data_IF_804868405073
#
_entry.id   IF_804868405073
#
_cell.length_a   1.000
_cell.length_b   1.000
_cell.length_c   1.000
_cell.angle_alpha   90.00
_cell.angle_beta   90.00
_cell.angle_gamma   90.00
#
_symmetry.space_group_name_H-M   'P 1'
#
loop_
_entity.id
_entity.type
_entity.pdbx_description
1 polymer ?
#
# COMPACT_ATOMS: atom_id res chain seq x y z
N UNK A 1 0.86 -9.56 -23.49
CA UNK A 1 2.00 -8.59 -24.73
C UNK A 1 1.32 -9.30 -26.47
N UNK A 2 0.88 -8.78 -26.99
CA UNK A 2 1.15 -9.44 -28.79
C UNK A 2 2.10 -9.67 -29.37
N UNK A 3 2.45 -10.67 -30.09
CA UNK A 3 3.49 -10.88 -30.83
C UNK A 3 4.46 -10.19 -31.84
N UNK A 4 3.90 -8.97 -32.22
CA UNK A 4 4.50 -7.93 -32.68
C UNK A 4 5.92 -7.40 -31.87
N UNK A 5 5.34 -7.17 -30.58
CA UNK A 5 5.92 -6.64 -29.80
C UNK A 5 6.94 -7.30 -28.88
N UNK A 6 6.61 -8.55 -28.99
CA UNK A 6 7.50 -9.42 -28.24
C UNK A 6 8.51 -9.14 -29.33
N UNK A 7 8.56 -9.67 -30.66
CA UNK A 7 9.67 -9.40 -31.90
C UNK A 7 10.69 -7.82 -31.62
N UNK A 8 9.58 -6.96 -32.08
CA UNK A 8 10.63 -5.69 -31.65
C UNK A 8 11.12 -5.41 -30.44
N UNK A 9 10.48 -5.93 -29.66
CA UNK A 9 11.07 -5.95 -27.95
C UNK A 9 12.44 -6.68 -28.46
N UNK A 10 13.01 -7.75 -29.08
CA UNK A 10 14.08 -8.70 -29.54
C UNK A 10 15.17 -7.52 -30.19
N UNK A 11 14.65 -6.36 -31.10
CA UNK A 11 15.42 -5.68 -32.11
C UNK A 11 16.11 -4.30 -31.00
N UNK A 12 15.19 -4.04 -30.04
CA UNK A 12 15.78 -3.00 -29.40
C UNK A 12 17.37 -2.93 -28.71
N UNK A 13 17.82 -1.66 -29.08
CA UNK A 13 19.22 -1.46 -28.85
C UNK A 13 19.54 -1.07 -26.93
N UNK A 14 19.65 -2.25 -26.57
CA UNK A 14 20.02 -1.57 -25.07
C UNK A 14 20.87 -0.58 -24.14
N UNK A 15 20.56 0.35 -23.39
CA UNK A 15 21.26 1.21 -22.62
C UNK A 15 21.49 1.32 -21.09
N UNK A 16 22.75 0.72 -20.84
CA UNK A 16 22.48 0.58 -19.79
C UNK A 16 22.55 1.60 -18.65
N UNK A 17 22.30 1.14 -17.46
CA UNK A 17 22.42 2.68 -16.48
C UNK A 17 23.19 1.76 -15.50
N UNK A 18 23.66 2.45 -14.25
CA UNK A 18 23.86 2.43 -12.95
C UNK A 18 24.00 3.19 -11.80
N UNK A 19 22.44 3.42 -10.60
CA UNK A 19 22.47 3.83 -10.03
C UNK A 19 21.42 2.88 -8.90
N UNK A 20 21.96 3.88 -8.01
CA UNK A 20 20.92 3.24 -6.60
C UNK A 20 19.23 3.10 -7.00
N UNK A 21 18.71 3.24 -8.02
CA UNK A 21 17.51 3.08 -8.27
C UNK A 21 17.60 3.54 -9.88
N UNK A 22 17.95 2.40 -10.66
CA UNK A 22 18.16 2.73 -12.45
C UNK A 22 16.99 3.47 -13.08
N UNK A 23 16.93 4.28 -13.60
CA UNK A 23 16.39 4.80 -14.57
C UNK A 23 16.53 5.26 -15.73
N UNK A 24 15.62 5.61 -16.66
CA UNK A 24 15.73 5.39 -18.39
C UNK A 24 14.64 6.76 -18.41
N UNK A 25 14.70 8.12 -19.21
CA UNK A 25 14.61 8.73 -19.88
C UNK A 25 14.42 9.19 -21.21
N UNK A 26 12.80 9.27 -22.19
CA UNK A 26 13.44 9.42 -23.63
C UNK A 26 11.89 10.28 -23.30
N UNK A 27 12.14 11.60 -24.18
CA UNK A 27 11.11 12.34 -25.01
C UNK A 27 10.90 12.35 -26.68
N UNK A 28 9.75 12.48 -26.94
CA UNK A 28 9.07 12.34 -28.33
C UNK A 28 7.94 13.45 -28.50
N UNK A 29 7.74 13.83 -29.72
CA UNK A 29 6.64 14.56 -30.03
C UNK A 29 5.46 13.19 -30.37
N UNK A 30 4.23 14.44 -30.25
CA UNK A 30 2.71 13.79 -30.79
C UNK A 30 2.05 15.16 -31.05
N UNK A 31 1.40 14.27 -32.69
CA UNK A 31 0.59 15.32 -33.07
C UNK A 31 -1.01 15.67 -32.57
N UNK A 32 -1.84 14.75 -31.08
CA UNK A 32 -2.44 15.03 -30.46
C UNK A 32 -2.31 15.40 -29.36
N UNK A 33 -3.76 15.93 -28.58
CA UNK A 33 -3.83 16.74 -27.37
C UNK A 33 -3.66 15.67 -26.40
N UNK A 34 -3.43 15.83 -25.37
CA UNK A 34 -3.73 15.22 -23.36
C UNK A 34 -4.50 14.18 -23.30
N UNK A 35 -5.64 14.51 -24.01
CA UNK A 35 -6.85 13.70 -23.70
C UNK A 35 -6.24 12.30 -25.00
N UNK A 36 -6.22 12.57 -25.51
CA UNK A 36 -6.48 11.87 -27.05
C UNK A 36 -4.82 10.30 -26.46
N UNK A 37 -3.88 11.51 -26.13
CA UNK A 37 -2.30 11.06 -25.26
C UNK A 37 -2.84 9.73 -24.53
N UNK A 38 -3.41 10.14 -23.63
CA UNK A 38 -4.11 9.61 -22.50
C UNK A 38 -4.75 8.19 -22.59
N UNK A 39 -5.70 8.57 -23.62
CA UNK A 39 -6.58 7.38 -24.07
C UNK A 39 -5.83 6.20 -25.01
N UNK A 40 -4.91 6.41 -25.80
CA UNK A 40 -4.20 6.15 -26.67
C UNK A 40 -2.53 5.57 -25.91
N UNK A 41 -2.43 5.72 -24.90
CA UNK A 41 -1.43 5.32 -23.53
C UNK A 41 -1.93 4.21 -23.41
N UNK A 42 -3.32 4.28 -22.36
CA UNK A 42 -3.48 3.61 -21.95
C UNK A 42 -4.10 1.90 -22.58
N UNK A 43 -4.58 2.14 -23.99
CA UNK A 43 -4.64 0.73 -24.71
C UNK A 43 -3.19 0.14 -25.07
N UNK A 44 -2.03 1.12 -25.26
CA UNK A 44 -1.04 0.66 -26.00
C UNK A 44 -0.23 0.23 -24.58
N UNK A 45 -0.62 0.01 -23.08
CA UNK A 45 -0.24 -0.44 -22.23
C UNK A 45 -1.09 -1.30 -21.98
N UNK A 46 -2.48 -1.67 -22.34
CA UNK A 46 -3.32 -2.67 -22.17
C UNK A 46 -2.49 -4.06 -23.44
N UNK A 47 -2.13 -3.44 -24.60
CA UNK A 47 -1.45 -4.43 -25.88
C UNK A 47 -0.57 -4.94 -25.47
N UNK A 48 0.57 -3.98 -24.49
CA UNK A 48 2.01 -4.45 -23.25
C UNK A 48 1.68 -5.32 -22.53
N UNK A 49 0.60 -5.44 -21.80
CA UNK A 49 0.09 -6.24 -20.78
C UNK A 49 0.70 -5.78 -19.64
N UNK A 50 0.68 -4.67 -19.43
CA UNK A 50 0.96 -3.54 -18.13
C UNK A 50 -0.11 -2.92 -17.71
N UNK A 51 0.02 -2.93 -16.25
CA UNK A 51 -1.35 -2.64 -15.65
C UNK A 51 -0.65 -1.36 -15.07
N UNK A 52 -1.81 -0.35 -15.67
CA UNK A 52 -2.28 1.06 -15.69
C UNK A 52 -2.75 1.03 -13.68
N UNK A 53 -1.69 2.04 -12.95
CA UNK A 53 -1.68 1.94 -11.67
C UNK A 53 -2.07 3.46 -11.51
N UNK A 54 -2.33 4.33 -12.38
CA UNK A 54 -2.27 6.38 -11.86
C UNK A 54 -2.91 6.26 -13.64
N UNK A 55 -3.61 7.64 -13.68
CA UNK A 55 -3.77 8.52 -14.84
C UNK A 55 -4.35 9.72 -13.86
N UNK A 56 -4.11 10.68 -14.72
CA UNK A 56 -4.46 11.57 -14.63
C UNK A 56 -4.66 12.38 -16.12
N UNK A 57 -5.14 13.92 -16.01
CA UNK A 57 -5.09 15.06 -17.22
C UNK A 57 -3.68 15.02 -18.26
N UNK A 58 -2.81 14.34 -17.44
CA UNK A 58 -1.27 14.99 -18.11
C UNK A 58 -0.32 13.51 -17.98
N UNK A 59 -0.49 12.80 -16.61
CA UNK A 59 0.43 11.81 -16.35
C UNK A 59 -0.62 10.64 -16.49
N UNK A 60 0.29 9.38 -17.18
CA UNK A 60 -0.03 7.75 -16.98
C UNK A 60 0.85 7.05 -16.33
N UNK A 61 0.55 6.06 -15.23
CA UNK A 61 1.83 5.57 -14.98
C UNK A 61 1.29 4.34 -14.95
N UNK A 62 2.46 2.27 -15.78
CA UNK A 62 1.95 1.77 -15.28
C UNK A 62 2.96 0.97 -15.01
N UNK A 63 2.67 -0.36 -13.97
CA UNK A 63 4.06 -1.65 -13.78
C UNK A 63 3.42 -2.49 -14.49
N UNK A 64 4.61 -2.99 -14.58
CA UNK A 64 4.95 -4.33 -15.13
C UNK A 64 5.19 -5.77 -14.64
N UNK A 65 4.57 -6.33 -14.51
CA UNK A 65 4.61 -8.07 -14.11
C UNK A 65 5.05 -8.77 -14.95
N UNK A 66 6.24 -9.32 -14.54
CA UNK A 66 7.05 -10.33 -14.74
C UNK A 66 7.13 -12.04 -13.90
N UNK A 67 6.31 -12.87 -14.79
CA UNK A 67 6.07 -14.50 -14.02
C UNK A 67 7.35 -14.81 -13.82
N UNK A 68 7.73 -14.86 -12.76
CA UNK A 68 8.82 -15.72 -12.06
C UNK A 68 8.69 -17.01 -11.42
N UNK A 69 8.87 -17.79 -11.33
CA UNK A 69 8.91 -18.96 -10.83
C UNK A 69 8.18 -19.67 -9.80
N UNK A 70 7.96 -18.77 -8.87
CA UNK A 70 7.42 -18.55 -7.63
C UNK A 70 5.86 -17.45 -7.38
N UNK A 71 6.29 -16.55 -7.95
CA UNK A 71 4.88 -15.38 -8.09
C UNK A 71 5.81 -14.66 -8.82
N UNK A 72 4.32 -13.78 -9.50
CA UNK A 72 4.38 -12.48 -10.47
C UNK A 72 5.19 -11.39 -9.41
N UNK A 73 5.96 -10.22 -9.96
CA UNK A 73 6.16 -9.40 -9.55
C UNK A 73 6.09 -8.69 -9.93
N UNK A 74 6.41 -7.25 -9.61
CA UNK A 74 6.32 -6.03 -10.43
C UNK A 74 8.26 -5.34 -10.43
N UNK A 75 8.51 -5.24 -11.49
CA UNK A 75 9.83 -5.68 -11.74
C UNK A 75 9.81 -3.74 -12.33
N UNK A 76 9.39 -2.65 -13.03
CA UNK A 76 9.59 -1.76 -13.52
C UNK A 76 8.27 -0.91 -13.37
N UNK A 77 8.22 0.25 -13.35
CA UNK A 77 7.41 1.38 -13.26
C UNK A 77 7.50 2.62 -14.23
N UNK A 78 6.56 2.33 -15.24
CA UNK A 78 6.54 3.07 -16.30
C UNK A 78 5.33 4.81 -16.37
N UNK A 79 6.54 5.89 -16.66
CA UNK A 79 5.93 7.22 -16.01
C UNK A 79 5.69 7.61 -17.48
N UNK A 80 5.18 8.58 -18.11
CA UNK A 80 4.75 9.16 -19.21
C UNK A 80 3.32 10.49 -18.60
N UNK A 81 4.73 11.76 -18.92
CA UNK A 81 4.30 12.84 -18.88
C UNK A 81 3.85 13.85 -20.13
N UNK A 82 3.06 14.23 -20.36
CA UNK A 82 2.23 15.08 -21.48
C UNK A 82 2.40 16.63 -21.41
N UNK A 83 3.01 17.13 -22.18
CA UNK A 83 3.26 18.93 -21.83
C UNK A 83 3.84 19.40 -23.40
N UNK A 84 2.33 19.96 -23.61
CA UNK A 84 2.36 20.49 -25.27
C UNK A 84 2.84 20.22 -26.78
N UNK A 85 2.35 19.04 -26.55
CA UNK A 85 2.86 18.32 -27.33
C UNK A 85 4.30 17.49 -27.73
N UNK A 86 4.79 17.37 -26.30
CA UNK A 86 6.03 16.30 -25.85
C UNK A 86 5.80 15.47 -24.97
N UNK A 87 6.27 14.24 -25.25
CA UNK A 87 5.32 13.51 -24.21
C UNK A 87 7.13 13.24 -23.74
N UNK A 88 7.80 12.78 -22.10
CA UNK A 88 8.42 12.54 -21.75
C UNK A 88 8.14 11.41 -20.84
N UNK A 89 8.96 10.20 -21.45
CA UNK A 89 8.68 8.70 -21.10
C UNK A 89 9.85 8.31 -20.27
N UNK A 90 9.15 7.87 -19.05
CA UNK A 90 10.43 7.67 -17.82
C UNK A 90 10.36 5.85 -17.29
N UNK A 91 11.17 5.06 -17.44
CA UNK A 91 11.60 3.79 -16.68
C UNK A 91 12.20 4.29 -15.95
N UNK A 92 11.71 3.36 -14.56
CA UNK A 92 12.42 2.94 -13.06
C UNK A 92 12.25 1.61 -12.55
N UNK A 93 13.31 1.15 -12.05
CA UNK A 93 13.45 -0.31 -11.48
C UNK A 93 12.96 -0.15 -10.09
N UNK A 94 12.00 -1.32 -9.97
CA UNK A 94 11.31 -1.09 -8.65
C UNK A 94 11.94 -2.13 -7.57
N UNK A 95 13.00 -2.55 -8.12
CA UNK A 95 13.90 -3.52 -7.67
C UNK A 95 15.37 -2.70 -6.80
N UNK A 96 15.54 -3.14 -5.82
CA UNK A 96 16.97 -3.00 -5.04
C UNK A 96 18.34 -3.01 -5.84
N UNK A 97 18.24 -2.90 -7.27
CA UNK A 97 19.06 -3.32 -8.68
C UNK A 97 19.88 -2.21 -8.79
N UNK A 98 20.98 -2.42 -7.96
CA UNK A 98 22.44 -1.03 -8.65
C UNK A 98 22.60 -0.75 -10.23
N UNK A 99 22.10 -2.22 -11.00
CA UNK A 99 22.49 -1.92 -12.13
C UNK A 99 21.39 -2.19 -13.04
N UNK A 100 20.96 -1.42 -14.24
CA UNK A 100 20.61 -1.99 -15.07
C UNK A 100 20.70 -2.52 -16.52
N UNK A 101 20.40 -3.74 -16.21
CA UNK A 101 20.84 -4.55 -17.70
C UNK A 101 20.22 -4.14 -19.30
N UNK A 102 19.73 -2.39 -19.00
CA UNK A 102 19.06 -1.98 -20.80
C UNK A 102 17.80 -2.27 -20.20
N UNK A 103 17.15 -3.03 -19.62
CA UNK A 103 15.67 -3.18 -19.19
C UNK A 103 14.89 -1.99 -19.11
N UNK A 104 15.83 -1.03 -18.71
CA UNK A 104 14.53 0.19 -18.80
C UNK A 104 14.24 1.37 -19.54
N UNK A 105 15.85 1.34 -20.69
CA UNK A 105 15.99 1.55 -22.27
C UNK A 105 14.59 0.72 -23.01
N UNK A 106 14.97 -0.26 -22.86
CA UNK A 106 14.04 -1.16 -23.69
C UNK A 106 12.46 -1.17 -23.42
N UNK A 107 12.23 -0.84 -21.93
CA UNK A 107 10.55 -0.55 -21.56
C UNK A 107 10.14 0.51 -22.37
N UNK A 108 11.21 1.72 -22.03
CA UNK A 108 11.07 3.14 -22.92
C UNK A 108 10.61 2.93 -24.46
N UNK A 109 11.64 2.29 -25.01
CA UNK A 109 11.56 2.47 -26.08
C UNK A 109 10.58 1.56 -27.20
N UNK A 110 9.93 0.19 -26.18
CA UNK A 110 8.65 -0.13 -25.78
C UNK A 110 7.40 0.39 -26.25
N UNK A 111 7.20 1.01 -25.00
CA UNK A 111 6.05 2.01 -24.68
C UNK A 111 5.83 2.77 -26.35
N UNK A 112 7.03 3.64 -26.73
CA UNK A 112 7.36 4.21 -27.76
C UNK A 112 6.32 3.94 -28.95
N UNK A 113 7.05 2.80 -29.29
CA UNK A 113 6.76 1.87 -30.05
C UNK A 113 5.48 1.46 -30.43
N UNK A 114 4.85 0.90 -29.34
CA UNK A 114 3.55 0.18 -29.37
C UNK A 114 2.29 1.71 -28.76
N UNK A 115 3.34 2.67 -28.51
CA UNK A 115 1.92 4.21 -28.62
C UNK A 115 2.02 3.95 -29.83
N UNK A 116 2.72 4.80 -30.78
CA UNK A 116 2.91 5.01 -32.42
C UNK A 116 2.32 4.15 -33.18
N UNK A 117 2.25 2.30 -32.98
CA UNK A 117 1.58 1.89 -33.11
C UNK A 117 0.19 1.83 -33.22
N UNK A 118 -0.39 2.22 -32.20
CA UNK A 118 -1.47 2.00 -31.47
C UNK A 118 -2.13 3.36 -31.77
N UNK A 119 -1.37 4.49 -32.24
CA UNK A 119 -2.05 5.47 -32.76
C UNK A 119 -2.19 5.59 -34.25
N UNK A 120 -1.38 4.71 -34.44
CA UNK A 120 -1.96 4.44 -36.45
C UNK A 120 -3.08 3.59 -36.75
N UNK A 121 -3.43 3.24 -35.70
CA UNK A 121 -4.77 2.39 -35.67
C UNK A 121 -6.24 3.22 -35.88
N UNK A 122 -6.43 4.60 -35.28
CA UNK A 122 -6.78 5.39 -35.77
C UNK A 122 -7.13 5.87 -36.50
N UNK A 123 -8.03 6.24 -36.96
CA UNK A 123 -8.41 7.36 -38.58
C UNK A 123 -8.58 8.58 -37.62
N UNK A 124 -8.72 10.29 -38.07
CA UNK A 124 -9.12 11.07 -38.10
C UNK A 124 -10.95 10.99 -36.92
N UNK A 125 -11.92 10.18 -37.15
CA UNK A 125 -13.30 9.87 -37.17
C UNK A 125 -13.31 9.37 -35.86
N UNK A 126 -11.99 7.97 -35.85
CA UNK A 126 -12.12 7.85 -34.36
C UNK A 126 -11.63 7.98 -33.14
N UNK A 127 -10.89 8.54 -33.63
CA UNK A 127 -9.35 10.02 -32.64
C UNK A 127 -10.53 10.88 -32.36
N UNK A 128 -11.76 11.25 -32.69
CA UNK A 128 -12.53 12.37 -32.04
C UNK A 128 -13.54 11.73 -31.05
N UNK A 129 -14.07 10.23 -32.00
CA UNK A 129 -14.63 9.71 -31.03
C UNK A 129 -14.29 8.97 -29.48
N UNK A 130 -12.75 8.54 -29.67
CA UNK A 130 -11.97 8.59 -28.72
C UNK A 130 -11.30 9.67 -27.78
N UNK A 131 -11.83 11.00 -28.04
CA UNK A 131 -11.46 12.12 -27.62
C UNK A 131 -13.21 12.24 -26.95
N UNK A 132 -14.12 12.41 -27.40
CA UNK A 132 -15.43 12.25 -26.80
C UNK A 132 -15.89 11.49 -25.68
N UNK A 133 -15.16 9.75 -26.10
CA UNK A 133 -15.24 8.74 -24.74
C UNK A 133 -14.13 9.16 -23.89
N UNK A 134 -12.78 9.55 -24.04
CA UNK A 134 -12.15 10.27 -23.03
C UNK A 134 -13.19 11.39 -21.88
N UNK A 135 -13.25 12.25 -22.94
CA UNK A 135 -13.77 13.28 -21.82
C UNK A 135 -14.74 12.74 -21.45
N UNK A 136 -16.04 12.19 -21.85
CA UNK A 136 -16.79 11.80 -21.02
C UNK A 136 -16.50 10.79 -19.69
N UNK A 137 -15.39 10.15 -20.03
CA UNK A 137 -15.07 9.58 -18.79
C UNK A 137 -14.41 10.10 -17.73
N UNK A 138 -13.17 11.60 -18.39
CA UNK A 138 -12.85 12.48 -17.34
C UNK A 138 -13.76 13.75 -17.03
N UNK A 139 -14.70 14.41 -17.79
CA UNK A 139 -16.30 15.01 -17.30
C UNK A 139 -17.10 14.20 -16.53
N UNK A 140 -16.55 14.40 -15.16
CA UNK A 140 -17.80 14.60 -13.94
C UNK A 140 -18.78 15.56 -14.62
N UNK A 141 -19.11 16.52 -15.35
CA UNK A 141 -20.23 17.56 -15.60
C UNK A 141 -21.04 16.60 -16.66
N UNK A 142 -20.82 15.39 -17.55
CA UNK A 142 -22.03 14.49 -17.96
C UNK A 142 -22.55 13.55 -16.50
N UNK A 143 -21.89 13.65 -15.53
CA UNK A 143 -22.17 12.32 -14.61
C UNK A 143 -23.66 12.83 -14.13
N UNK A 144 -24.51 11.32 -14.14
CA UNK A 144 -26.03 11.61 -14.60
C UNK A 144 -26.48 11.14 -12.79
N UNK A 145 -26.76 12.30 -11.98
CA UNK A 145 -27.09 12.15 -10.68
C UNK A 145 -28.32 11.33 -10.50
N UNK A 146 -27.54 9.78 -9.91
CA UNK A 146 -28.58 8.87 -9.67
C UNK A 146 -29.90 9.80 -9.04
N UNK A 147 -31.22 8.98 -9.28
CA UNK A 147 -32.04 9.58 -8.64
C UNK A 147 -32.53 9.11 -6.95
N UNK A 148 -32.01 7.92 -6.96
CA UNK A 148 -32.12 7.46 -5.38
C UNK A 148 -30.49 6.64 -5.45
N UNK A 149 -30.16 6.86 -4.48
CA UNK A 149 -28.75 6.19 -3.68
C UNK A 149 -28.63 4.34 -3.23
N UNK A 150 -28.14 4.00 -3.48
CA UNK A 150 -28.34 2.50 -2.50
C UNK A 150 -28.41 2.95 -1.02
N UNK A 151 -29.15 1.80 -0.19
CA UNK A 151 -29.25 2.31 1.48
C UNK A 151 -28.42 2.07 2.28
N UNK A 152 -27.58 2.87 2.83
CA UNK A 152 -26.89 2.61 3.77
C UNK A 152 -27.42 1.23 4.76
N UNK A 153 -26.28 0.05 4.78
CA UNK A 153 -26.04 -1.14 5.22
C UNK A 153 -26.23 -0.49 6.90
N UNK A 154 -27.50 -1.45 7.53
CA UNK A 154 -27.34 -1.53 8.94
C UNK A 154 -26.71 -1.93 9.70
N UNK A 155 -25.83 -1.12 10.39
CA UNK A 155 -24.28 -1.29 10.88
C UNK A 155 -24.28 -1.55 12.62
N UNK A 156 -23.72 -2.41 13.24
CA UNK A 156 -23.69 -2.67 14.68
C UNK A 156 -22.78 -0.83 15.16
N UNK A 157 -23.08 -0.58 16.44
CA UNK A 157 -22.77 0.70 17.05
C UNK A 157 -21.23 0.15 17.12
N UNK A 158 -20.19 0.91 16.81
CA UNK A 158 -18.94 0.87 16.95
C UNK A 158 -18.74 0.63 18.94
N UNK A 159 -17.87 -0.07 19.05
CA UNK A 159 -17.23 -1.22 20.16
C UNK A 159 -16.12 -0.61 20.26
N UNK A 160 -15.34 0.08 20.76
CA UNK A 160 -14.01 -0.36 21.20
C UNK A 160 -13.37 -0.69 22.23
N UNK A 161 -14.13 -1.60 23.19
CA UNK A 161 -13.91 -2.58 24.01
C UNK A 161 -13.87 -3.69 23.59
N UNK A 162 -14.29 -4.29 22.79
CA UNK A 162 -13.60 -5.87 21.90
C UNK A 162 -12.22 -5.66 21.26
N UNK A 163 -12.01 -4.59 20.55
CA UNK A 163 -10.32 -4.20 20.19
C UNK A 163 -9.47 -4.55 21.23
N UNK A 164 -9.53 -3.25 22.35
CA UNK A 164 -8.89 -3.27 23.25
C UNK A 164 -8.69 -4.45 24.27
N UNK A 165 -9.29 -4.97 25.05
CA UNK A 165 -9.29 -6.41 25.78
C UNK A 165 -8.56 -7.90 25.12
N UNK A 166 -9.47 -8.19 23.65
CA UNK A 166 -9.21 -8.54 22.60
C UNK A 166 -7.64 -8.57 22.31
N UNK A 167 -7.39 -7.38 21.95
CA UNK A 167 -5.61 -7.15 21.78
C UNK A 167 -4.69 -7.13 22.63
N UNK A 168 -4.94 -6.89 24.11
CA UNK A 168 -4.12 -7.02 25.47
C UNK A 168 -3.99 -8.82 25.36
N UNK A 169 -4.84 -9.61 25.18
CA UNK A 169 -4.91 -10.48 25.27
C UNK A 169 -4.05 -11.41 24.40
N UNK A 170 -4.31 -10.78 22.98
CA UNK A 170 -3.16 -11.68 21.90
C UNK A 170 -1.96 -10.72 22.17
N UNK A 171 -1.68 -9.24 22.49
CA UNK A 171 -0.41 -9.18 23.24
C UNK A 171 0.83 -9.89 23.91
N UNK A 172 -0.09 -10.25 25.10
CA UNK A 172 0.20 -11.27 26.56
C UNK A 172 0.78 -12.48 25.19
N UNK A 173 -0.54 -13.25 24.78
CA UNK A 173 -0.14 -14.74 24.48
C UNK A 173 0.90 -14.63 23.54
N UNK A 174 1.33 -13.75 22.64
CA UNK A 174 2.63 -13.17 21.48
C UNK A 174 3.73 -13.12 22.18
N UNK A 175 3.78 -12.11 23.39
CA UNK A 175 5.03 -11.99 24.40
C UNK A 175 5.46 -13.50 25.06
N UNK A 176 4.43 -14.14 24.96
CA UNK A 176 4.71 -15.41 25.31
C UNK A 176 5.25 -16.55 24.76
N UNK A 177 4.48 -16.56 23.54
CA UNK A 177 5.02 -17.07 22.47
C UNK A 177 6.86 -17.03 22.29
N UNK A 178 6.56 -15.41 21.78
CA UNK A 178 8.00 -14.81 21.21
C UNK A 178 9.43 -15.15 22.44
N UNK A 179 9.04 -15.17 23.26
CA UNK A 179 10.01 -15.48 25.01
C UNK A 179 10.35 -16.64 24.65
N UNK A 180 9.54 -18.16 24.71
CA UNK A 180 9.45 -19.29 24.88
C UNK A 180 10.43 -19.40 23.89
N UNK A 181 10.68 -19.45 22.25
CA UNK A 181 11.34 -19.45 20.85
C UNK A 181 12.42 -18.85 20.95
N UNK A 182 12.85 -17.68 21.61
CA UNK A 182 13.84 -16.83 21.94
C UNK A 182 14.90 -17.25 23.29
N UNK A 183 14.40 -18.35 24.03
CA UNK A 183 15.06 -18.86 24.82
C UNK A 183 15.66 -20.29 24.40
N UNK A 184 14.93 -20.18 23.69
CA UNK A 184 15.19 -21.71 22.74
C UNK A 184 16.77 -21.47 21.54
N UNK A 185 17.08 -19.77 21.31
CA UNK A 185 17.60 -19.44 20.20
C UNK A 185 17.51 -19.92 18.63
N UNK A 186 15.90 -19.59 19.22
CA UNK A 186 15.00 -19.71 17.23
C UNK A 186 14.76 -18.42 16.87
N UNK A 187 15.04 -17.27 17.33
CA UNK A 187 15.22 -16.15 17.45
C UNK A 187 15.98 -15.33 15.86
N UNK A 188 14.96 -15.09 14.75
CA UNK A 188 15.83 -14.44 13.85
C UNK A 188 14.64 -13.31 13.51
N UNK A 189 15.67 -12.22 13.94
CA UNK A 189 15.60 -10.58 13.73
C UNK A 189 14.80 -10.52 12.20
N UNK A 190 14.02 -9.69 11.70
CA UNK A 190 13.11 -9.31 10.80
C UNK A 190 12.08 -10.44 10.25
N UNK A 191 12.42 -11.44 10.75
CA UNK A 191 11.11 -12.90 10.42
C UNK A 191 10.45 -12.86 11.41
N UNK A 192 10.52 -12.82 13.02
CA UNK A 192 9.99 -12.26 14.15
C UNK A 192 8.87 -11.25 13.75
N UNK A 193 9.65 -10.54 13.88
CA UNK A 193 8.57 -9.09 13.37
C UNK A 193 7.67 -9.39 12.74
N UNK A 194 7.81 -9.48 11.22
CA UNK A 194 7.35 -9.72 9.93
C UNK A 194 5.95 -10.68 10.63
N UNK A 195 6.14 -12.03 11.80
CA UNK A 195 4.88 -12.44 11.91
C UNK A 195 4.30 -12.38 12.83
N UNK A 196 4.64 -11.81 13.93
CA UNK A 196 4.18 -10.82 14.88
C UNK A 196 3.05 -9.68 14.63
N UNK A 197 3.51 -9.03 13.83
CA UNK A 197 2.59 -8.16 12.96
C UNK A 197 2.01 -8.30 12.17
N UNK A 198 1.98 -9.80 11.39
CA UNK A 198 0.60 -9.86 10.72
C UNK A 198 -0.13 -11.01 11.45
N UNK A 199 0.08 -11.35 12.74
CA UNK A 199 -0.71 -12.23 13.34
C UNK A 199 -1.28 -11.15 14.18
N UNK A 200 -0.88 -9.87 14.52
CA UNK A 200 -1.38 -9.06 14.89
C UNK A 200 -2.66 -8.27 14.27
N UNK A 201 -2.02 -7.68 13.25
CA UNK A 201 -2.96 -7.53 12.43
C UNK A 201 -4.13 -8.58 11.77
N UNK A 202 -4.07 -9.55 12.06
CA UNK A 202 -4.76 -10.93 11.31
C UNK A 202 -6.29 -10.81 12.70
N UNK A 203 -5.12 -11.05 14.27
CA UNK A 203 -6.26 -10.51 14.77
C UNK A 203 -7.24 -9.22 14.83
N UNK A 204 -6.40 -8.05 14.70
CA UNK A 204 -7.17 -6.78 14.80
C UNK A 204 -8.24 -6.89 13.95
N UNK A 205 -7.93 -7.48 12.15
CA UNK A 205 -8.85 -7.77 11.44
C UNK A 205 -10.37 -8.48 11.84
N UNK A 206 -10.27 -9.31 12.53
CA UNK A 206 -11.95 -10.31 13.59
C UNK A 206 -12.51 -9.05 14.02
N UNK A 207 -11.49 -8.41 15.30
CA UNK A 207 -11.83 -7.42 16.13
C UNK A 207 -12.56 -6.27 15.63
N UNK A 208 -12.03 -5.52 14.92
CA UNK A 208 -12.72 -4.30 13.70
C UNK A 208 -13.87 -4.69 13.64
N UNK A 209 -14.24 -6.30 12.78
CA UNK A 209 -15.52 -6.61 12.24
C UNK A 209 -16.14 -6.98 13.04
N UNK A 210 -15.88 -7.77 14.41
CA UNK A 210 -16.84 -7.78 15.04
C UNK A 210 -17.24 -6.48 15.99
N UNK A 211 -16.17 -5.46 15.99
CA UNK A 211 -16.79 -4.23 16.84
C UNK A 211 -17.46 -3.42 15.99
N UNK A 212 -17.30 -3.42 14.66
CA UNK A 212 -17.72 -2.69 13.86
C UNK A 212 -16.78 -0.78 14.28
N UNK A 213 -15.72 -1.12 14.43
CA UNK A 213 -14.71 -0.23 14.98
C UNK A 213 -14.22 0.12 13.79
N UNK A 214 -13.90 1.60 13.30
CA UNK A 214 -12.79 2.12 11.83
C UNK A 214 -12.22 3.34 12.01
N UNK A 215 -11.95 3.54 13.61
CA UNK A 215 -11.44 4.87 13.76
C UNK A 215 -10.21 4.53 13.89
N UNK A 216 -9.14 4.92 13.19
CA UNK A 216 -7.75 4.48 12.45
C UNK A 216 -6.94 5.38 13.50
N UNK A 217 -7.39 6.76 13.98
CA UNK A 217 -6.12 6.99 15.17
C UNK A 217 -5.81 6.21 16.32
N UNK A 218 -7.17 5.74 16.49
CA UNK A 218 -7.42 5.24 17.88
C UNK A 218 -6.66 4.06 17.92
N UNK A 219 -7.12 3.03 16.71
CA UNK A 219 -6.08 1.69 16.26
C UNK A 219 -4.73 1.79 16.44
N UNK A 220 -4.99 2.97 15.77
CA UNK A 220 -3.15 3.03 15.77
C UNK A 220 -2.67 3.10 17.27
N UNK A 221 -2.89 3.87 17.98
CA UNK A 221 -3.03 4.00 19.25
C UNK A 221 -2.42 2.68 20.14
N UNK A 222 -3.60 1.95 19.64
CA UNK A 222 -4.15 0.99 20.26
C UNK A 222 -2.73 -0.31 19.88
N UNK A 223 -2.28 -0.09 18.56
CA UNK A 223 -1.53 -1.37 18.41
C UNK A 223 -0.19 -1.12 18.58
N UNK A 224 0.58 0.09 18.73
CA UNK A 224 1.25 0.98 19.15
C UNK A 224 2.03 0.20 21.04
N UNK A 225 0.25 0.59 21.42
CA UNK A 225 0.37 0.08 23.22
C UNK A 225 0.57 -1.84 22.88
N UNK A 226 0.15 -2.18 21.85
CA UNK A 226 0.05 -3.67 21.78
C UNK A 226 1.50 -4.06 21.61
N UNK A 227 2.31 -3.33 20.43
CA UNK A 227 3.59 -3.75 20.22
C UNK A 227 4.93 -3.56 21.55
N UNK A 228 4.81 -2.68 22.15
CA UNK A 228 5.18 -1.82 23.07
C UNK A 228 4.93 -3.17 24.28
N UNK A 229 3.40 -3.57 24.89
CA UNK A 229 3.26 -4.72 25.70
C UNK A 229 4.04 -6.02 24.84
N UNK A 230 3.48 -6.30 23.93
CA UNK A 230 4.20 -7.73 23.41
C UNK A 230 5.93 -7.61 23.92
N UNK A 231 6.60 -6.70 23.94
CA UNK A 231 8.45 -7.11 23.53
C UNK A 231 8.83 -6.73 25.03
N UNK A 232 7.49 -6.12 26.07
CA UNK A 232 7.97 -5.81 27.69
C UNK A 232 7.58 -7.02 28.15
N UNK A 233 6.21 -7.70 27.65
CA UNK A 233 5.85 -8.89 28.65
C UNK A 233 7.03 -10.05 28.23
N UNK A 234 7.33 -10.14 26.86
CA UNK A 234 8.52 -10.93 26.28
C UNK A 234 9.87 -10.68 27.08
N UNK A 235 10.14 -9.53 27.50
CA UNK A 235 10.87 -9.54 28.64
C UNK A 235 10.87 -10.35 29.80
N UNK A 236 9.73 -10.19 30.14
CA UNK A 236 9.42 -10.81 31.65
C UNK A 236 9.35 -11.95 31.26
N UNK A 237 8.53 -12.96 30.31
CA UNK A 237 8.24 -14.24 30.71
C UNK A 237 9.54 -15.11 29.77
N UNK A 238 10.96 -14.14 29.47
CA UNK A 238 12.30 -14.79 29.39
C UNK A 238 12.94 -14.62 30.95
N UNK A 239 12.72 -14.00 31.19
CA UNK A 239 13.32 -13.47 33.11
C UNK A 239 12.49 -15.51 33.35
N UNK A 240 10.81 -15.30 33.80
CA UNK A 240 10.35 -16.77 34.19
C UNK A 240 10.93 -17.90 33.61
N UNK A 241 11.06 -18.17 32.48
CA UNK A 241 11.49 -19.18 31.85
C UNK A 241 13.07 -19.25 32.22
N UNK A 242 13.53 -18.20 31.82
CA UNK A 242 14.93 -18.84 32.43
C UNK A 242 14.99 -19.13 33.53
N UNK A 243 14.63 -18.59 34.80
CA UNK A 243 14.33 -18.79 35.96
C UNK A 243 13.97 -20.18 36.20
N UNK A 244 13.29 -20.87 35.98
CA UNK A 244 12.61 -22.06 35.83
C UNK A 244 13.43 -23.29 35.17
N UNK A 245 13.89 -22.56 34.27
CA UNK A 245 14.41 -24.52 33.44
C UNK A 245 15.84 -24.34 33.51
N UNK A 246 16.61 -23.01 34.60
CA UNK A 246 17.24 -23.67 35.02
C UNK A 246 17.29 -23.63 36.72
N UNK A 247 16.47 -24.11 37.54
CA UNK A 247 15.99 -24.43 38.84
C UNK A 247 17.10 -23.06 39.53
N UNK A 248 17.37 -21.77 38.93
CA UNK A 248 18.06 -20.58 39.75
C UNK A 248 17.22 -19.78 40.83
N UNK A 249 17.50 -19.82 41.82
CA UNK A 249 16.75 -18.27 43.05
C UNK A 249 16.46 -17.58 42.17
N UNK A 250 15.28 -16.95 42.93
CA UNK A 250 14.60 -15.74 42.46
C UNK A 250 15.00 -14.78 42.59
N UNK A 251 15.82 -14.20 41.46
CA UNK A 251 16.26 -13.00 41.93
C UNK A 251 15.69 -11.85 41.04
N UNK A 252 15.21 -10.34 41.92
CA UNK A 252 14.02 -9.64 41.06
C UNK A 252 14.17 -9.29 39.62
N UNK A 253 13.36 -8.95 38.84
CA UNK A 253 12.90 -8.79 37.69
C UNK A 253 14.45 -7.37 36.76
N UNK A 254 14.13 -6.68 37.98
CA UNK A 254 15.62 -5.52 37.53
C UNK A 254 16.65 -5.80 37.83
N UNK A 255 17.09 -6.59 38.26
CA UNK A 255 18.46 -7.41 38.82
C UNK A 255 18.58 -8.25 37.89
N UNK A 256 18.00 -9.05 37.24
CA UNK A 256 18.02 -9.86 36.25
C UNK A 256 18.17 -8.90 34.89
N UNK A 257 17.39 -7.97 34.69
CA UNK A 257 17.98 -6.66 33.45
C UNK A 257 19.42 -6.26 33.58
N UNK A 258 19.29 -5.88 34.94
CA UNK A 258 21.19 -5.35 35.10
C UNK A 258 22.37 -6.42 34.67
N UNK A 259 21.79 -7.50 34.95
CA UNK A 259 22.50 -8.40 34.75
C UNK A 259 22.62 -8.85 33.15
N UNK A 260 21.36 -8.74 32.30
CA UNK A 260 21.38 -8.72 31.16
C UNK A 260 22.14 -7.74 30.46
N UNK A 261 22.13 -6.68 30.96
CA UNK A 261 22.92 -5.03 29.97
C UNK A 261 24.21 -5.45 30.64
N UNK A 262 24.65 -5.83 31.79
CA UNK A 262 26.20 -6.23 32.45
C UNK A 262 27.18 -6.78 31.43
N UNK A 263 26.31 -8.22 30.92
CA UNK A 263 27.02 -9.04 30.06
C UNK A 263 26.81 -8.70 28.54
N UNK A 264 25.93 -7.70 28.17
CA UNK A 264 25.92 -7.05 27.28
C UNK A 264 25.64 -7.83 25.82
N UNK A 265 25.25 -7.40 24.72
CA UNK A 265 24.69 -8.13 23.50
C UNK A 265 25.47 -8.64 22.69
N UNK A 266 25.66 -9.84 22.93
CA UNK A 266 26.83 -10.85 22.16
C UNK A 266 26.46 -11.23 20.67
N UNK A 267 26.83 -11.37 19.35
CA UNK A 267 26.47 -11.55 18.21
C UNK A 267 27.61 -11.73 17.99
N UNK A 268 27.89 -13.35 17.15
CA UNK A 268 29.18 -13.79 16.45
C UNK A 268 30.58 -13.14 17.56
N UNK A 269 30.47 -13.96 18.42
CA UNK A 269 31.49 -13.30 19.83
C UNK A 269 31.86 -11.84 19.32
N UNK A 270 31.74 -11.17 18.92
CA UNK A 270 31.10 -9.33 19.28
C UNK A 270 30.66 -8.94 20.38
N UNK A 271 31.05 -8.51 21.36
CA UNK A 271 30.31 -7.65 22.48
C UNK A 271 29.84 -6.24 21.92
N UNK A 272 28.47 -6.39 21.78
CA UNK A 272 28.53 -4.68 21.46
C UNK A 272 27.78 -4.18 22.69
N UNK A 273 28.17 -4.61 24.01
CA UNK A 273 27.10 -4.40 25.29
C UNK A 273 26.00 -3.85 25.37
N UNK A 274 26.07 -3.58 26.38
CA UNK A 274 24.35 -2.70 26.58
C UNK A 274 23.75 -1.71 25.68
N UNK A 275 24.35 -1.42 24.81
CA UNK A 275 24.07 -0.16 23.05
C UNK A 275 23.15 -0.95 22.51
N UNK A 276 24.15 -2.37 22.00
CA UNK A 276 23.40 -3.47 21.23
C UNK A 276 22.28 -4.10 21.53
N UNK A 277 21.64 -3.63 22.93
CA UNK A 277 20.39 -4.40 23.46
C UNK A 277 19.46 -3.15 23.25
N UNK A 278 19.84 -1.98 23.18
CA UNK A 278 18.64 -0.66 23.02
C UNK A 278 18.63 -0.48 21.79
N UNK A 279 19.38 -0.79 20.85
CA UNK A 279 20.02 -0.70 19.05
C UNK A 279 18.75 -1.84 18.92
N UNK A 280 18.86 -3.03 19.11
CA UNK A 280 18.19 -4.36 19.03
C UNK A 280 16.28 -4.19 19.40
N UNK A 281 16.32 -3.74 20.92
CA UNK A 281 14.87 -2.99 20.81
C UNK A 281 14.17 -2.12 20.23
N UNK A 282 15.01 -1.02 19.61
CA UNK A 282 14.52 0.33 18.79
C UNK A 282 14.57 -0.65 17.29
N UNK A 283 15.01 -1.16 16.57
CA UNK A 283 14.48 -2.24 15.49
C UNK A 283 13.15 -3.21 16.01
N UNK A 284 13.76 -3.89 16.63
CA UNK A 284 11.94 -4.74 16.84
C UNK A 284 10.46 -4.10 16.84
N UNK A 285 10.53 -3.06 17.69
CA UNK A 285 9.92 -2.07 18.03
C UNK A 285 9.39 -1.17 16.65
N UNK A 286 10.67 -0.93 15.94
CA UNK A 286 10.30 0.24 15.09
C UNK A 286 9.63 -1.22 13.48
N UNK A 287 10.36 -2.05 13.33
CA UNK A 287 9.90 -2.93 12.24
C UNK A 287 8.94 -3.78 12.73
N UNK A 288 8.73 -3.98 14.17
CA UNK A 288 7.54 -4.64 13.68
C UNK A 288 6.01 -3.07 13.90
N UNK A 289 6.46 -1.98 14.44
CA UNK A 289 5.38 -0.99 14.30
C UNK A 289 4.80 -0.76 12.96
N UNK A 290 5.90 -0.61 12.27
CA UNK A 290 6.44 -0.34 10.60
C UNK A 290 5.33 -1.40 9.76
N UNK A 291 5.62 -2.76 9.93
CA UNK A 291 4.72 -3.40 9.54
C UNK A 291 3.19 -3.61 9.95
N UNK A 292 2.90 -3.34 11.06
CA UNK A 292 1.59 -3.15 12.00
C UNK A 292 1.09 -2.41 11.17
N UNK A 293 1.65 -0.99 11.07
CA UNK A 293 0.60 0.54 10.62
C UNK A 293 0.07 0.08 8.81
N UNK A 294 1.54 -0.29 7.91
CA UNK A 294 1.00 -0.77 6.72
C UNK A 294 -0.19 -1.68 6.11
N UNK A 295 -0.05 -2.90 7.25
CA UNK A 295 -0.81 -3.84 6.93
C UNK A 295 -2.32 -3.78 7.98
N UNK A 296 -2.41 -2.69 8.83
CA UNK A 296 -3.41 -2.47 9.34
C UNK A 296 -4.02 -1.85 8.37
N UNK A 297 -3.62 -0.17 7.73
CA UNK A 297 -4.15 0.72 6.76
C UNK A 297 -4.87 -0.41 5.63
N UNK A 298 -3.98 -1.02 5.28
CA UNK A 298 -4.90 -1.99 3.98
C UNK A 298 -5.91 -2.90 4.36
N UNK A 299 -5.93 -3.60 5.52
CA UNK A 299 -7.09 -4.43 5.75
C UNK A 299 -8.09 -3.14 6.32
N UNK A 300 -7.58 -1.87 7.20
CA UNK A 300 -9.04 -0.97 7.42
C UNK A 300 -9.47 -0.53 6.25
N UNK A 301 -9.10 0.29 5.03
CA UNK A 301 -9.15 0.72 3.67
C UNK A 301 -10.08 -0.52 3.12
N UNK A 302 -9.89 -1.70 3.07
CA UNK A 302 -10.10 -2.71 2.49
C UNK A 302 -11.47 -3.21 3.05
N UNK A 303 -11.78 -3.02 4.37
CA UNK A 303 -13.26 -2.67 5.08
C UNK A 303 -14.29 -1.57 4.90
N UNK A 304 -13.84 -0.97 4.81
CA UNK A 304 -14.58 0.39 4.45
C UNK A 304 -14.85 0.28 3.30
N UNK A 305 -14.20 0.17 2.14
CA UNK A 305 -14.63 0.26 0.74
C UNK A 305 -15.55 -1.10 0.56
N UNK A 306 -15.80 -2.29 1.46
CA UNK A 306 -16.54 -3.28 0.93
C UNK A 306 -17.67 -3.00 2.37
N UNK A 307 -18.06 -1.87 2.57
CA UNK A 307 -19.10 -1.70 3.45
C UNK A 307 -19.98 -0.07 2.94
N UNK A 308 -19.45 0.78 2.00
CA UNK A 308 -19.85 1.95 1.11
C UNK A 308 -20.12 1.41 -0.44
N UNK A 309 -21.53 1.04 -0.47
CA UNK A 309 -21.51 1.15 -2.20
C UNK A 309 -20.91 1.94 -3.33
N UNK A 310 -20.13 1.74 -4.77
CA UNK A 310 -19.63 2.61 -4.97
C UNK A 310 -19.96 3.79 -5.57
N UNK A 311 -21.41 3.30 -5.84
CA UNK A 311 -22.45 4.55 -6.15
C UNK A 311 -22.44 5.86 -5.72
N UNK A 312 -22.66 5.37 -4.22
CA UNK A 312 -22.75 6.61 -3.03
C UNK A 312 -20.98 7.61 -2.85
N UNK A 313 -19.75 6.50 -3.09
CA UNK A 313 -18.35 6.78 -2.95
C UNK A 313 -18.40 8.23 -4.50
N UNK A 314 -18.95 7.48 -5.45
CA UNK A 314 -19.23 7.92 -6.90
C UNK A 314 -19.83 9.14 -6.79
N UNK A 315 -21.26 9.37 -6.21
CA UNK A 315 -21.83 10.56 -6.25
C UNK A 315 -20.89 11.82 -5.13
N UNK A 316 -20.44 11.31 -3.88
CA UNK A 316 -19.99 12.25 -3.01
C UNK A 316 -18.47 12.57 -3.79
N UNK A 317 -17.65 12.29 -4.13
CA UNK A 317 -16.68 12.38 -4.89
C UNK A 317 -17.02 13.47 -6.57
N UNK A 318 -18.35 13.30 -6.87
CA UNK A 318 -18.95 13.90 -8.20
C UNK A 318 -18.98 15.45 -7.65
N UNK A 319 -19.40 15.44 -6.11
CA UNK A 319 -20.03 17.02 -5.60
C UNK A 319 -18.85 17.61 -4.78
N UNK A 320 -17.95 17.16 -4.58
CA UNK A 320 -16.13 17.12 -4.20
C UNK A 320 -15.56 18.03 -5.29
N UNK A 321 -15.86 17.30 -6.55
CA UNK A 321 -14.93 17.51 -8.23
C UNK A 321 -15.79 19.08 -7.99
N UNK A 322 -16.72 19.35 -8.21
CA UNK A 322 -17.82 20.07 -7.99
C UNK A 322 -17.96 21.96 -6.81
N UNK A 323 -16.42 21.73 -6.24
CA UNK A 323 -15.93 22.69 -5.48
C UNK A 323 -16.99 22.34 -4.52
N UNK A 324 -17.83 21.84 -3.87
CA UNK A 324 -18.80 21.53 -2.56
C UNK A 324 -18.16 21.70 -1.34
N UNK A 325 -18.63 22.04 -0.41
CA UNK A 325 -17.53 21.85 0.73
C UNK A 325 -18.39 20.48 1.49
N UNK A 326 -17.40 19.98 2.26
CA UNK A 326 -17.80 18.92 3.04
C UNK A 326 -19.40 18.95 3.65
N UNK A 327 -19.64 20.03 4.26
CA UNK A 327 -21.01 20.39 5.06
C UNK A 327 -22.27 20.05 3.51
N UNK A 328 -21.36 20.96 2.26
CA UNK A 328 -22.97 20.74 1.39
C UNK A 328 -22.97 19.09 0.81
N UNK A 329 -21.81 18.46 0.22
CA UNK A 329 -22.07 16.91 0.27
C UNK A 329 -22.27 15.96 1.57
N UNK A 330 -22.94 16.50 2.74
CA UNK A 330 -23.38 16.65 3.88
C UNK A 330 -24.78 16.06 3.42
N UNK A 331 -25.24 17.34 2.83
CA UNK A 331 -26.91 17.72 2.62
C UNK A 331 -26.92 16.84 1.32
N UNK A 332 -26.36 16.92 0.47
CA UNK A 332 -27.09 15.89 -0.45
C UNK A 332 -26.82 14.44 -0.56
N UNK A 333 -25.89 14.05 0.50
CA UNK A 333 -26.04 12.52 0.88
C UNK A 333 -27.27 12.44 1.95
N UNK A 334 -27.30 13.28 2.98
CA UNK A 334 -28.90 13.39 3.34
C UNK A 334 -30.12 13.69 2.81
N UNK A 335 -30.22 13.99 1.59
CA UNK A 335 -31.68 14.40 0.65
C UNK A 335 -31.56 12.99 -0.80
N UNK A 336 -30.69 11.92 -0.14
CA UNK A 336 -30.66 10.61 -1.21
C UNK A 336 -30.61 9.37 0.13
N UNK A 337 -31.06 9.59 1.35
CA UNK A 337 -31.42 8.77 2.37
C UNK A 337 -30.02 8.33 3.38
N UNK A 338 -29.38 9.19 3.10
CA UNK A 338 -27.96 9.33 3.98
C UNK A 338 -27.72 10.68 5.08
N UNK A 339 -28.68 10.30 5.88
CA UNK A 339 -28.88 11.28 6.90
C UNK A 339 -28.59 10.74 7.89
N UNK A 340 -27.45 9.75 8.57
CA UNK A 340 -26.56 9.54 9.85
C UNK A 340 -25.15 10.08 9.54
N UNK A 341 -25.02 11.22 10.56
CA UNK A 341 -23.70 12.02 9.85
C UNK A 341 -22.75 10.69 10.45
N UNK A 342 -23.09 9.30 10.96
CA UNK A 342 -21.78 8.39 11.03
C UNK A 342 -21.70 7.74 9.59
N UNK A 343 -22.57 7.52 8.88
CA UNK A 343 -22.23 6.76 7.78
C UNK A 343 -22.18 8.13 6.17
N UNK A 344 -22.09 9.25 6.48
CA UNK A 344 -21.38 10.20 5.81
C UNK A 344 -19.86 10.52 6.39
N UNK A 345 -19.63 10.26 7.32
CA UNK A 345 -18.16 10.18 8.04
C UNK A 345 -17.50 8.65 7.36
N UNK A 346 -18.23 7.62 7.15
CA UNK A 346 -17.51 6.39 6.55
C UNK A 346 -17.48 6.98 5.05
N UNK A 347 -18.44 7.11 4.27
CA UNK A 347 -18.14 7.58 3.10
C UNK A 347 -17.05 8.61 2.87
N UNK A 348 -16.79 9.55 3.39
CA UNK A 348 -15.90 10.52 3.05
C UNK A 348 -14.26 9.90 3.92
N UNK A 349 -14.23 8.84 4.50
CA UNK A 349 -13.03 7.69 4.97
C UNK A 349 -13.07 6.88 3.80
N UNK A 350 -14.34 6.71 3.44
CA UNK A 350 -14.06 5.77 1.98
C UNK A 350 -13.11 6.13 0.35
N UNK A 351 -13.51 7.56 0.95
CA UNK A 351 -13.13 8.15 -0.57
C UNK A 351 -11.21 8.36 0.19
N UNK A 352 -11.04 9.04 1.15
CA UNK A 352 -9.55 9.11 1.24
C UNK A 352 -8.68 7.86 1.20
N UNK A 353 -9.60 6.22 1.67
CA UNK A 353 -9.33 5.12 1.12
C UNK A 353 -9.14 5.19 -0.30
N UNK A 354 -10.08 5.08 -0.94
CA UNK A 354 -9.45 5.06 -2.38
C UNK A 354 -8.17 6.13 -3.20
N UNK A 355 -7.73 7.10 -2.64
CA UNK A 355 -6.83 8.12 -2.83
C UNK A 355 -5.76 7.55 -2.48
N UNK A 356 -5.64 6.97 -1.02
CA UNK A 356 -3.85 6.21 -0.34
C UNK A 356 -4.10 4.93 -1.27
N UNK A 357 -5.45 4.25 -1.45
CA UNK A 357 -5.08 3.02 -2.64
C UNK A 357 -4.19 3.19 -3.25
N UNK A 358 -4.73 4.45 -3.97
CA UNK A 358 -3.83 4.82 -5.48
C UNK A 358 -2.67 5.10 -5.32
N UNK A 359 -2.23 6.25 -4.44
CA UNK A 359 -1.26 6.84 -3.84
C UNK A 359 -0.07 5.15 -3.53
N UNK A 360 -0.72 4.35 -2.57
CA UNK A 360 0.30 3.00 -2.23
C UNK A 360 0.19 2.32 -3.38
N UNK A 361 -0.71 2.04 -4.19
CA UNK A 361 -0.02 1.43 -5.53
C UNK A 361 1.27 2.24 -6.14
N UNK A 362 1.29 3.58 -6.45
CA UNK A 362 2.37 4.48 -7.05
C UNK A 362 3.58 4.44 -6.18
N UNK A 363 3.86 3.78 -4.88
CA UNK A 363 4.85 3.37 -4.39
C UNK A 363 5.54 2.16 -4.95
N UNK A 364 7.23 2.93 -4.85
CA UNK A 364 8.36 2.42 -5.68
C UNK A 364 8.91 1.42 -5.00
#
# INVERSE_FOLDING_TARGET
MEENFKNYEKTITKKHSISFTPKYKEEFNTPVNEIIFIAVAEKAFEKLGWDVIYKDNFNIEAKRKEAGWMNERWTEIITTTYKNGNISVKSESLGNEIWDAGKNSKRVQLFIYAYQETLKTFDQEALKELEKEAEKKNNWDDYIIPDTLPKPMQTKTPDFTIPLIGGLLVSLILGFIVAFLSVKGLYFIGLFEFLVATTLVFAMKYFIKYSNYTNFRKLQYLLAAMVILIYSSNQYFQYEIILHENNLERIGFLSFLQIRFSQGFVVNKINLGWIGWIISWIIQLGLTGLFTYLKTAVVLTKYVLERIPAEVVDFACYHFVKNKSEEEVRKELAGKGWSDKKNQDEVFEAIGGVQNAVELNRIK
#
